data_IF_317095778046
#
_entry.id   IF_317095778046
#
_cell.length_a   1.000
_cell.length_b   1.000
_cell.length_c   1.000
_cell.angle_alpha   90.00
_cell.angle_beta   90.00
_cell.angle_gamma   90.00
#
_symmetry.space_group_name_H-M   'P 1'
#
loop_
_entity.id
_entity.type
_entity.pdbx_description
1 polymer ?
#
# COMPACT_ATOMS: atom_id res chain seq x y z
N UNK A 1 9.57 -45.50 -45.97
CA UNK A 1 9.96 -45.50 -44.27
C UNK A 1 9.78 -44.33 -43.84
N UNK A 2 9.60 -43.64 -43.16
CA UNK A 2 8.93 -43.49 -41.92
C UNK A 2 9.83 -43.04 -40.85
N UNK A 3 10.14 -42.01 -40.43
CA UNK A 3 10.62 -40.73 -39.21
C UNK A 3 9.89 -40.02 -39.10
N UNK A 4 8.53 -40.01 -38.71
CA UNK A 4 8.26 -40.11 -37.40
C UNK A 4 8.72 -38.63 -36.75
N UNK A 5 8.17 -37.81 -36.50
CA UNK A 5 8.22 -36.95 -35.75
C UNK A 5 8.56 -37.07 -34.75
N UNK A 6 9.47 -36.39 -33.55
CA UNK A 6 8.91 -36.11 -32.47
C UNK A 6 9.55 -34.75 -32.32
N UNK A 7 8.94 -33.48 -32.02
CA UNK A 7 8.78 -32.28 -31.30
C UNK A 7 8.65 -32.86 -29.35
N UNK A 8 10.33 -32.53 -29.42
CA UNK A 8 10.33 -32.74 -27.94
C UNK A 8 9.62 -31.03 -27.60
N UNK A 9 8.84 -30.63 -27.12
CA UNK A 9 8.60 -29.62 -26.38
C UNK A 9 8.83 -30.02 -25.10
N UNK A 10 9.91 -28.93 -24.62
CA UNK A 10 10.21 -28.76 -23.44
C UNK A 10 9.51 -27.55 -22.90
N UNK A 11 7.87 -28.33 -22.06
CA UNK A 11 7.39 -27.18 -21.57
C UNK A 11 7.61 -26.86 -20.40
N UNK A 12 8.32 -25.82 -19.97
CA UNK A 12 9.00 -25.44 -18.80
C UNK A 12 7.74 -25.24 -18.07
N UNK A 13 7.35 -25.60 -17.17
CA UNK A 13 6.12 -25.93 -16.14
C UNK A 13 6.89 -24.62 -15.12
N UNK A 14 6.42 -23.49 -15.28
CA UNK A 14 6.84 -22.34 -14.31
C UNK A 14 5.86 -22.44 -13.47
N UNK A 15 6.14 -23.29 -11.94
CA UNK A 15 5.38 -23.47 -10.98
C UNK A 15 5.42 -21.58 -10.23
N UNK A 16 4.38 -21.04 -10.28
CA UNK A 16 4.24 -20.02 -9.68
C UNK A 16 3.39 -19.80 -8.39
N UNK A 17 4.33 -20.07 -7.29
CA UNK A 17 4.18 -19.90 -6.32
C UNK A 17 3.25 -19.00 -5.68
N UNK A 18 1.56 -18.97 -5.10
CA UNK A 18 1.15 -17.58 -4.83
C UNK A 18 1.86 -16.85 -4.25
N UNK A 19 2.21 -15.48 -4.59
CA UNK A 19 2.75 -14.33 -3.55
C UNK A 19 1.74 -14.22 -2.53
N UNK A 20 1.80 -13.82 -1.35
CA UNK A 20 1.38 -13.35 -0.90
C UNK A 20 1.12 -12.13 -0.64
N UNK A 21 0.62 -11.22 -1.39
CA UNK A 21 0.52 -10.04 -1.69
C UNK A 21 -0.01 -9.54 0.15
N UNK A 22 0.38 -8.55 0.71
CA UNK A 22 0.28 -8.06 1.80
C UNK A 22 -0.26 -6.51 1.10
N UNK A 23 -1.35 -6.41 1.32
CA UNK A 23 -2.11 -5.12 0.36
C UNK A 23 -1.18 -4.11 1.48
N UNK A 24 -0.77 -3.17 1.09
CA UNK A 24 -0.11 -2.11 1.91
C UNK A 24 -1.15 -1.60 2.58
N UNK A 25 -1.32 -1.30 3.47
CA UNK A 25 -2.22 -0.51 4.28
C UNK A 25 -2.45 1.23 3.70
N UNK A 26 -3.44 1.21 3.24
CA UNK A 26 -3.65 3.36 3.39
C UNK A 26 -4.82 3.66 3.95
N UNK A 27 -4.24 4.81 4.66
CA UNK A 27 -4.57 5.52 5.63
C UNK A 27 -5.44 7.06 4.35
N UNK A 28 -6.28 7.26 4.12
CA UNK A 28 -7.39 8.65 3.76
C UNK A 28 -7.57 9.68 5.03
N UNK A 29 -6.74 10.36 5.13
CA UNK A 29 -7.07 11.61 5.85
C UNK A 29 -7.33 12.90 5.95
N UNK A 30 -7.50 13.74 7.06
CA UNK A 30 -7.21 15.21 6.90
C UNK A 30 -5.82 16.17 8.02
N UNK A 31 -5.23 16.73 7.08
CA UNK A 31 -4.32 17.36 8.50
C UNK A 31 -4.60 18.66 7.73
N UNK A 32 -4.16 19.67 8.53
CA UNK A 32 -3.69 20.91 8.78
C UNK A 32 -1.79 21.92 9.06
N UNK A 33 -2.05 22.52 8.59
CA UNK A 33 -0.78 23.37 9.21
C UNK A 33 -1.06 24.87 9.79
N UNK A 34 -1.09 25.34 11.16
CA UNK A 34 -1.29 26.47 11.18
C UNK A 34 0.02 27.81 10.85
N UNK A 35 -0.18 28.56 11.13
CA UNK A 35 0.03 29.89 10.38
C UNK A 35 1.05 29.93 9.34
N UNK A 36 0.76 29.91 8.02
CA UNK A 36 -0.89 30.41 7.94
C UNK A 36 -1.74 29.23 8.10
N UNK A 37 -2.88 29.43 7.70
CA UNK A 37 -3.56 28.30 7.92
C UNK A 37 -3.83 27.49 6.80
N UNK A 38 -3.24 26.68 6.52
CA UNK A 38 -3.62 25.05 5.17
C UNK A 38 -4.59 24.10 5.79
N UNK A 39 -5.27 23.80 4.72
CA UNK A 39 -5.52 22.53 4.79
C UNK A 39 -5.33 21.56 3.98
N UNK A 40 -5.24 20.21 4.52
CA UNK A 40 -4.63 19.15 3.28
C UNK A 40 -5.56 17.97 3.61
N UNK A 41 -6.46 17.51 2.25
CA UNK A 41 -6.54 15.79 2.54
C UNK A 41 -5.57 15.40 1.57
N UNK A 42 -5.61 13.79 1.73
CA UNK A 42 -4.58 12.77 1.25
C UNK A 42 -4.58 11.40 1.35
N UNK A 43 -3.68 10.85 1.22
CA UNK A 43 -3.73 8.88 1.49
C UNK A 43 -2.14 8.74 1.96
N UNK A 44 -1.98 8.59 2.73
CA UNK A 44 -0.19 8.04 2.86
C UNK A 44 -0.71 5.99 3.62
N UNK A 45 0.55 5.51 2.69
CA UNK A 45 0.98 4.67 3.14
C UNK A 45 0.87 4.04 4.95
N UNK A 46 0.57 3.72 5.43
CA UNK A 46 0.91 2.66 6.76
C UNK A 46 1.11 1.61 7.25
N UNK A 47 1.70 1.35 7.60
CA UNK A 47 2.38 -0.45 8.08
C UNK A 47 0.93 -1.59 8.81
N UNK A 48 -0.05 -0.81 9.13
CA UNK A 48 -1.47 -2.05 9.19
C UNK A 48 -2.45 -0.76 9.62
N UNK A 49 -3.21 -2.28 9.07
CA UNK A 49 -5.20 -1.51 8.75
C UNK A 49 -5.71 -1.48 10.53
N UNK A 50 -4.77 -1.10 11.66
CA UNK A 50 -5.82 -0.93 12.63
C UNK A 50 -5.78 0.58 13.42
N UNK A 51 -7.22 1.02 13.19
CA UNK A 51 -7.20 2.38 13.26
C UNK A 51 -6.21 3.11 14.20
N UNK A 52 -5.67 2.54 15.70
CA UNK A 52 -5.14 3.47 16.48
C UNK A 52 -3.62 3.64 15.73
N UNK A 53 -2.97 2.28 15.46
CA UNK A 53 -1.70 2.29 15.56
C UNK A 53 -1.51 3.07 13.99
N UNK A 54 -2.29 2.89 12.74
CA UNK A 54 -2.28 3.66 11.58
C UNK A 54 -2.40 5.51 12.04
N UNK A 55 -3.44 5.90 12.97
CA UNK A 55 -3.52 7.11 13.39
C UNK A 55 -2.00 7.84 14.04
N UNK A 56 -1.30 7.12 15.00
CA UNK A 56 -0.52 7.60 15.98
C UNK A 56 1.24 7.38 14.40
N UNK A 57 1.28 6.26 13.59
CA UNK A 57 1.90 6.34 12.67
C UNK A 57 1.46 7.82 11.43
N UNK A 58 0.71 7.89 10.77
CA UNK A 58 0.23 8.56 10.51
C UNK A 58 0.42 10.23 11.14
N UNK A 59 0.26 10.39 12.04
CA UNK A 59 0.37 11.55 12.69
C UNK A 59 1.85 11.86 13.14
N UNK A 60 2.98 10.60 13.26
CA UNK A 60 4.04 10.57 12.91
C UNK A 60 4.96 11.30 11.35
N UNK A 61 4.04 10.33 10.53
CA UNK A 61 4.69 11.06 9.34
C UNK A 61 4.55 12.36 8.89
N UNK A 62 3.02 13.15 9.11
CA UNK A 62 2.44 14.35 8.76
C UNK A 62 3.79 15.58 9.87
N UNK A 63 3.49 14.99 10.81
CA UNK A 63 3.65 15.86 11.94
C UNK A 63 5.58 16.16 11.16
N UNK A 64 6.38 14.83 11.13
CA UNK A 64 7.88 15.39 10.23
C UNK A 64 7.66 16.45 9.08
N UNK A 65 6.53 16.28 8.22
CA UNK A 65 6.24 17.40 7.37
C UNK A 65 5.49 18.76 7.52
N UNK A 66 5.69 18.81 8.96
CA UNK A 66 5.13 20.22 9.50
C UNK A 66 3.62 20.12 9.49
N UNK A 67 3.02 18.76 9.07
CA UNK A 67 1.26 18.49 9.23
C UNK A 67 0.60 18.05 10.54
N UNK A 68 -0.28 18.87 10.93
CA UNK A 68 -1.09 18.24 12.27
C UNK A 68 -2.24 17.52 11.51
N UNK A 69 -2.30 16.23 11.83
CA UNK A 69 -3.21 15.57 11.97
C UNK A 69 -4.53 15.74 12.37
N UNK A 70 -5.60 15.71 11.38
CA UNK A 70 -7.07 16.09 12.22
C UNK A 70 -7.80 15.00 12.26
N UNK A 71 -7.91 13.98 11.46
CA UNK A 71 -8.96 12.67 11.30
C UNK A 71 -8.30 12.00 10.38
N UNK A 72 -8.32 10.47 10.71
CA UNK A 72 -8.14 9.28 10.10
C UNK A 72 -9.58 8.85 9.37
N UNK A 73 -9.90 9.32 7.81
CA UNK A 73 -11.25 9.14 7.13
C UNK A 73 -11.38 7.85 6.80
N UNK A 74 -10.67 7.01 5.92
CA UNK A 74 -10.87 5.71 5.65
C UNK A 74 -9.23 4.91 5.92
N UNK A 75 -9.74 3.25 6.04
CA UNK A 75 -8.33 2.23 6.03
C UNK A 75 -8.81 1.66 4.74
N UNK A 76 -7.47 1.58 3.84
CA UNK A 76 -7.82 0.60 2.99
C UNK A 76 -6.84 -0.62 2.55
N UNK A 77 -6.97 -1.53 2.79
CA UNK A 77 -5.88 -2.63 3.03
C UNK A 77 -6.49 -4.09 2.12
#
# INVERSE_FOLDING_TARGET
MKHIALILGVSLALITAPAVASAACVAEYKAKRDNPLQLNYGELTVSTCNLADATEEARSILAARGWILLKILSLKG
#
